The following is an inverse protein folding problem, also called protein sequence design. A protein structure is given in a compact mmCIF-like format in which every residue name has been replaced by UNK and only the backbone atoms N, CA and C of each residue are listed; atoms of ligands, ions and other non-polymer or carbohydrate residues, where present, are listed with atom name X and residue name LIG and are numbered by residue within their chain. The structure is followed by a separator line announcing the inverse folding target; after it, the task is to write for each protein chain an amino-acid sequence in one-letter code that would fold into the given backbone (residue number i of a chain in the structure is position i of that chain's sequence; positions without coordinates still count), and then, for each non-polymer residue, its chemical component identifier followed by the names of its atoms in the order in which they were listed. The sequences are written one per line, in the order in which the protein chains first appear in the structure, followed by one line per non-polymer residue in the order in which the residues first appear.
data_IF_184036376873
#
_entry.id   IF_184036376873
#
_cell.length_a   1.000
_cell.length_b   1.000
_cell.length_c   1.000
_cell.angle_alpha   90.00
_cell.angle_beta   90.00
_cell.angle_gamma   90.00
#
_symmetry.space_group_name_H-M   'P 1'
#
loop_
_entity.id
_entity.type
_entity.pdbx_description
1 polymer ?
#
# COMPACT_ATOMS: atom_id res chain seq x y z
N UNK A 1 -4.79 26.12 3.19
CA UNK A 1 -4.49 26.14 4.75
C UNK A 1 -4.95 25.89 5.58
N UNK A 2 -4.12 25.47 6.52
CA UNK A 2 -4.58 24.66 8.10
C UNK A 2 -5.34 25.90 8.76
N UNK A 3 -6.50 26.03 9.44
CA UNK A 3 -7.11 27.18 10.47
C UNK A 3 -7.56 26.60 11.77
N UNK A 4 -6.72 27.23 12.43
CA UNK A 4 -7.38 27.18 14.12
C UNK A 4 -7.54 28.05 14.60
N UNK A 5 -8.76 27.76 15.56
CA UNK A 5 -9.61 28.19 16.13
C UNK A 5 -9.23 27.86 17.91
N UNK A 6 -8.72 28.44 18.28
CA UNK A 6 -8.39 28.98 19.83
C UNK A 6 -9.54 30.20 20.76
N UNK A 7 -10.13 29.59 21.80
CA UNK A 7 -10.63 30.38 22.28
C UNK A 7 -10.63 30.23 23.92
N UNK A 8 -11.13 31.60 24.45
CA UNK A 8 -10.75 31.68 26.38
C UNK A 8 -12.27 31.13 26.33
N UNK A 9 -13.06 30.97 25.69
CA UNK A 9 -14.74 30.67 26.05
C UNK A 9 -15.20 30.02 25.51
N UNK A 10 -16.42 29.12 25.41
CA UNK A 10 -17.50 28.70 25.08
C UNK A 10 -17.59 29.37 23.62
N UNK A 11 -17.34 28.84 22.24
CA UNK A 11 -17.71 29.19 20.66
C UNK A 11 -18.84 28.68 20.85
N UNK A 12 -20.25 29.62 20.82
CA UNK A 12 -21.51 29.49 20.69
C UNK A 12 -21.56 29.25 19.48
N UNK A 13 -22.52 27.98 18.95
CA UNK A 13 -23.13 28.19 17.43
C UNK A 13 -23.82 29.14 17.40
N UNK A 14 -24.07 30.10 16.25
CA UNK A 14 -25.35 30.50 16.13
C UNK A 14 -26.41 29.59 15.52
N UNK A 15 -27.95 29.87 16.17
CA UNK A 15 -28.88 28.93 16.01
C UNK A 15 -29.28 28.82 14.36
N UNK A 16 -28.64 29.86 13.41
CA UNK A 16 -28.85 29.40 11.94
C UNK A 16 -27.28 29.15 11.29
N UNK A 17 -26.11 28.97 12.11
CA UNK A 17 -25.22 28.24 11.42
C UNK A 17 -24.86 26.88 12.35
N UNK A 18 -25.31 26.11 11.70
CA UNK A 18 -25.86 24.34 12.31
C UNK A 18 -24.39 23.77 12.57
N UNK A 19 -23.49 23.72 11.73
CA UNK A 19 -22.00 23.19 11.76
C UNK A 19 -20.82 23.67 11.23
N UNK A 20 -19.75 23.16 12.16
CA UNK A 20 -18.45 24.04 11.71
C UNK A 20 -18.07 22.71 10.81
N UNK A 21 -17.78 23.03 9.45
CA UNK A 21 -16.84 21.53 8.79
C UNK A 21 -16.08 22.01 8.82
N UNK A 22 -15.15 20.77 9.43
CA UNK A 22 -13.81 20.25 9.70
C UNK A 22 -13.03 20.00 8.37
N UNK A 23 -12.32 20.44 7.30
CA UNK A 23 -11.79 19.91 6.51
C UNK A 23 -10.31 19.99 5.79
N UNK A 24 -9.86 18.94 5.59
CA UNK A 24 -8.26 19.51 4.96
C UNK A 24 -6.92 20.15 6.33
N UNK A 25 -7.37 18.84 7.27
CA UNK A 25 -6.42 19.30 8.21
C UNK A 25 -6.92 20.27 9.43
N UNK A 26 -8.01 21.16 8.90
CA UNK A 26 -8.41 22.01 10.09
C UNK A 26 -9.02 21.26 11.19
N UNK A 27 -8.83 21.96 12.71
CA UNK A 27 -9.15 21.88 13.62
C UNK A 27 -9.48 22.78 14.98
N UNK A 28 -10.20 22.26 15.68
CA UNK A 28 -10.67 23.63 16.93
C UNK A 28 -10.45 22.83 17.67
N UNK A 29 -9.37 23.32 18.93
CA UNK A 29 -8.83 23.22 20.51
C UNK A 29 -9.26 24.04 20.97
N UNK A 30 -8.61 24.37 22.32
CA UNK A 30 -8.71 24.95 23.68
C UNK A 30 -7.74 26.05 23.69
N UNK A 31 -7.63 26.86 23.99
CA UNK A 31 -5.90 27.88 23.69
C UNK A 31 -5.25 27.41 24.73
N UNK A 32 -3.84 27.23 23.74
CA UNK A 32 -2.64 26.58 24.51
C UNK A 32 -2.96 25.48 23.15
N UNK A 33 -3.66 24.54 23.49
CA UNK A 33 -3.54 23.26 22.83
C UNK A 33 -3.29 23.04 21.18
N UNK A 34 -3.47 23.95 20.54
CA UNK A 34 -3.27 24.30 19.43
C UNK A 34 -1.68 23.39 18.76
N UNK A 35 -2.12 23.00 17.81
CA UNK A 35 -0.58 22.26 16.89
C UNK A 35 -0.28 23.15 15.93
N UNK A 36 -0.82 25.01 15.80
CA UNK A 36 -0.24 25.82 15.14
C UNK A 36 0.44 26.79 15.83
N UNK A 37 1.15 27.18 15.60
CA UNK A 37 2.11 28.10 16.27
C UNK A 37 1.13 29.75 16.02
N UNK A 38 1.29 30.04 16.72
CA UNK A 38 -0.02 31.23 17.16
C UNK A 38 0.92 32.67 17.40
N UNK A 39 1.60 33.36 16.69
CA UNK A 39 2.46 34.81 17.29
C UNK A 39 1.49 35.73 17.97
N UNK A 40 2.09 36.30 19.02
CA UNK A 40 1.73 37.17 19.71
C UNK A 40 1.00 38.27 18.93
N UNK A 41 0.04 38.67 18.84
CA UNK A 41 -0.40 40.00 17.47
C UNK A 41 -0.59 41.59 18.59
N UNK A 42 0.05 42.44 17.90
CA UNK A 42 0.50 43.92 18.80
C UNK A 42 -1.16 44.08 18.63
N UNK A 43 -1.56 44.44 19.72
CA UNK A 43 -3.13 45.39 19.88
C UNK A 43 -3.90 44.21 20.80
N UNK A 44 -3.60 43.24 20.69
CA UNK A 44 -4.54 42.08 21.42
C UNK A 44 -4.52 41.51 22.65
N UNK A 45 -4.87 41.26 23.35
CA UNK A 45 -4.89 40.23 24.57
C UNK A 45 -4.05 39.02 23.83
N UNK A 46 -4.12 38.37 23.32
CA UNK A 46 -3.60 37.02 22.55
C UNK A 46 -1.81 37.01 23.29
N UNK A 47 -1.76 36.18 24.04
CA UNK A 47 -0.44 35.84 24.24
C UNK A 47 0.12 34.77 23.45
N UNK A 48 -0.19 34.02 21.99
CA UNK A 48 -0.07 33.54 21.62
C UNK A 48 0.61 31.84 21.57
N UNK A 49 0.64 31.16 20.46
CA UNK A 49 0.78 29.77 21.18
C UNK A 49 2.11 29.09 20.62
N UNK A 50 2.78 28.56 20.98
CA UNK A 50 3.88 27.77 20.60
C UNK A 50 3.66 26.53 19.44
N UNK A 51 2.50 25.81 19.42
CA UNK A 51 2.04 25.14 18.68
C UNK A 51 3.02 23.58 19.34
N UNK A 52 2.50 22.52 18.63
CA UNK A 52 3.44 21.35 18.46
C UNK A 52 4.21 21.70 16.98
N UNK A 53 5.59 21.42 17.48
CA UNK A 53 5.99 21.49 16.12
C UNK A 53 6.09 19.56 15.51
N UNK A 54 5.56 19.88 13.96
CA UNK A 54 5.00 18.58 13.40
C UNK A 54 6.15 17.31 13.56
N UNK A 55 5.66 16.73 14.42
CA UNK A 55 6.42 15.33 14.00
C UNK A 55 7.45 15.68 12.31
N UNK A 56 8.39 15.62 12.22
CA UNK A 56 9.18 15.02 11.41
C UNK A 56 8.22 13.42 10.47
N UNK A 57 7.95 13.39 9.73
CA UNK A 57 7.73 11.64 9.31
C UNK A 57 9.08 10.81 9.05
N UNK A 58 8.81 9.91 10.19
CA UNK A 58 9.82 8.70 10.06
C UNK A 58 9.57 7.90 9.34
N UNK A 59 10.88 7.87 8.43
CA UNK A 59 11.17 6.95 7.08
C UNK A 59 11.82 5.32 7.41
N UNK A 60 11.39 4.67 6.80
CA UNK A 60 10.45 4.30 5.93
C UNK A 60 9.01 4.65 6.41
N UNK A 61 8.09 5.30 5.20
CA UNK A 61 6.54 5.24 5.60
C UNK A 61 5.98 3.78 4.93
N UNK A 62 5.82 2.98 5.84
CA UNK A 62 4.98 1.68 5.92
C UNK A 62 3.50 1.69 5.27
N UNK A 63 2.80 1.08 4.29
CA UNK A 63 1.47 0.75 4.00
C UNK A 63 1.58 -0.58 3.88
N UNK A 64 0.21 -0.67 4.96
CA UNK A 64 -0.34 -2.00 4.74
C UNK A 64 -1.59 -2.30 4.31
N UNK A 65 -1.71 -3.35 3.95
CA UNK A 65 -3.09 -3.33 3.29
C UNK A 65 -3.30 -5.18 3.20
N UNK A 66 -4.07 -5.48 4.42
CA UNK A 66 -4.35 -6.54 5.18
C UNK A 66 -5.68 -7.39 4.30
N UNK A 67 -6.03 -6.80 3.29
CA UNK A 67 -7.32 -7.42 2.40
C UNK A 67 -6.95 -8.47 1.92
N UNK A 68 -7.92 -9.36 1.59
CA UNK A 68 -7.95 -10.58 0.86
C UNK A 68 -8.20 -10.23 -0.28
N UNK A 69 -7.55 -10.83 -0.67
CA UNK A 69 -7.49 -10.98 -2.89
C UNK A 69 -8.10 -12.63 -3.28
N UNK A 70 -8.95 -12.67 -3.61
CA UNK A 70 -8.48 -14.03 -4.34
C UNK A 70 -8.89 -14.17 -5.59
N UNK A 71 -7.47 -14.63 -6.51
CA UNK A 71 -7.89 -15.23 -8.08
C UNK A 71 -8.12 -16.74 -8.06
N UNK A 72 -8.55 -16.79 -8.89
CA UNK A 72 -9.41 -18.33 -9.33
C UNK A 72 -9.35 -18.10 -10.69
N UNK A 73 -8.79 -19.60 -11.87
CA UNK A 73 -8.65 -19.78 -12.74
C UNK A 73 -8.85 -21.01 -13.15
N UNK A 74 -9.21 -21.36 -14.74
CA UNK A 74 -9.43 -22.29 -14.88
C UNK A 74 -8.25 -22.63 -16.28
N UNK A 75 -7.62 -23.98 -16.12
CA UNK A 75 -6.91 -24.49 -17.09
C UNK A 75 -7.53 -24.62 -18.28
N UNK A 76 -8.74 -24.52 -18.76
CA UNK A 76 -9.28 -24.56 -20.43
C UNK A 76 -9.86 -23.30 -20.67
N UNK A 77 -9.64 -22.38 -19.85
CA UNK A 77 -10.20 -21.21 -20.58
C UNK A 77 -9.75 -20.40 -21.98
N UNK A 78 -9.95 -20.43 -22.74
CA UNK A 78 -12.21 -20.15 -23.10
C UNK A 78 -12.18 -21.37 -23.83
N UNK A 79 -11.98 -22.61 -23.51
CA UNK A 79 -12.51 -23.95 -24.27
C UNK A 79 -13.59 -24.93 -23.04
N UNK A 80 -14.00 -25.23 -23.41
CA UNK A 80 -14.90 -26.23 -22.42
C UNK A 80 -14.51 -27.07 -21.17
N UNK A 81 -14.36 -26.36 -19.89
CA UNK A 81 -14.17 -27.23 -18.99
C UNK A 81 -15.42 -27.51 -17.79
N UNK A 82 -14.99 -27.78 -17.19
CA UNK A 82 -16.06 -28.13 -15.73
C UNK A 82 -16.15 -26.50 -15.26
N UNK A 83 -15.49 -25.56 -14.73
CA UNK A 83 -16.13 -24.07 -14.66
C UNK A 83 -16.52 -23.72 -13.48
N UNK A 84 -15.48 -24.52 -12.50
CA UNK A 84 -15.48 -25.03 -10.70
C UNK A 84 -14.61 -23.75 -10.14
N UNK A 85 -13.88 -23.03 -11.23
CA UNK A 85 -12.89 -22.31 -10.64
C UNK A 85 -11.70 -22.66 -9.79
N UNK A 86 -11.17 -24.22 -9.83
CA UNK A 86 -10.50 -24.42 -8.99
C UNK A 86 -9.11 -24.98 -9.25
N UNK A 87 -9.09 -24.65 -10.16
CA UNK A 87 -7.07 -25.24 -11.56
C UNK A 87 -6.74 -24.50 -10.87
N UNK A 88 -6.27 -23.48 -10.38
CA UNK A 88 -5.85 -22.61 -9.97
C UNK A 88 -6.17 -21.36 -8.77
N UNK A 89 -6.17 -21.48 -7.44
CA UNK A 89 -6.52 -20.67 -6.68
C UNK A 89 -5.48 -19.88 -5.72
N UNK A 90 -5.12 -18.41 -5.93
CA UNK A 90 -4.41 -18.01 -5.37
C UNK A 90 -4.97 -16.97 -4.34
N UNK A 91 -4.39 -16.97 -2.98
CA UNK A 91 -5.04 -15.38 -2.17
C UNK A 91 -4.01 -14.84 -2.21
N UNK A 92 -4.06 -13.72 -2.03
CA UNK A 92 -2.93 -12.54 -1.84
C UNK A 92 -3.81 -11.99 -0.03
N UNK A 93 -2.82 -12.68 0.69
CA UNK A 93 -2.92 -12.39 2.13
C UNK A 93 -2.79 -10.74 2.79
N UNK A 94 -1.68 -10.30 2.63
CA UNK A 94 -0.86 -8.93 2.80
C UNK A 94 -0.20 -8.25 1.67
N UNK A 95 -0.07 -7.47 1.50
CA UNK A 95 0.69 -6.05 1.29
C UNK A 95 1.53 -5.11 1.87
N UNK A 96 2.57 -5.07 1.61
CA UNK A 96 3.39 -4.04 2.00
C UNK A 96 4.42 -3.42 1.24
N UNK A 97 3.95 -2.25 1.42
CA UNK A 97 5.19 -0.80 0.80
C UNK A 97 5.67 -0.19 1.70
N UNK A 98 7.12 0.38 1.38
CA UNK A 98 7.86 0.48 2.33
C UNK A 98 7.86 1.78 1.04
N UNK A 99 7.79 3.04 1.52
CA UNK A 99 8.60 4.73 0.79
C UNK A 99 9.77 5.31 2.00
N UNK A 100 10.14 5.72 0.86
CA UNK A 100 11.41 6.72 1.12
C UNK A 100 10.76 8.17 1.19
N UNK A 101 11.67 9.14 1.87
CA UNK A 101 11.50 10.37 2.03
C UNK A 101 10.63 11.31 0.71
N UNK A 102 11.30 10.66 -0.49
CA UNK A 102 10.85 10.94 -1.75
C UNK A 102 9.77 10.64 -2.11
N UNK A 103 8.53 9.91 -1.15
CA UNK A 103 7.47 8.79 -1.25
C UNK A 103 7.67 7.86 -2.89
N UNK A 104 9.20 7.50 -2.86
CA UNK A 104 9.74 6.33 -3.69
C UNK A 104 9.16 4.91 -3.27
N UNK A 105 8.82 4.51 -3.87
CA UNK A 105 8.71 2.70 -3.25
C UNK A 105 10.31 2.51 -3.20
N UNK A 106 10.59 1.66 -1.76
CA UNK A 106 12.04 0.66 -1.55
C UNK A 106 11.86 -0.51 -1.65
N UNK A 107 10.53 -1.11 -1.32
CA UNK A 107 10.67 -2.03 -0.75
C UNK A 107 9.10 -2.87 -1.24
N UNK A 108 9.07 -3.89 -1.65
CA UNK A 108 7.22 -3.81 -1.55
C UNK A 108 7.38 -6.04 -1.19
N UNK A 109 6.16 -6.37 -0.30
CA UNK A 109 6.45 -7.70 -0.28
C UNK A 109 4.77 -7.71 -0.21
N UNK A 110 4.47 -9.42 -0.79
CA UNK A 110 3.45 -9.85 -0.73
C UNK A 110 3.44 -11.26 -0.29
N UNK A 111 2.69 -11.59 0.84
CA UNK A 111 2.03 -12.84 1.29
C UNK A 111 1.03 -13.78 0.22
N UNK A 112 1.07 -14.76 -0.17
CA UNK A 112 0.26 -15.63 -1.40
C UNK A 112 0.41 -16.64 -0.74
N UNK A 113 -0.76 -17.22 -0.48
CA UNK A 113 -1.18 -18.51 -0.55
C UNK A 113 -1.64 -19.39 -1.70
N UNK A 114 -1.22 -20.57 -1.70
CA UNK A 114 -1.38 -21.29 -2.96
C UNK A 114 -3.07 -22.25 -1.84
N UNK A 115 -3.98 -22.02 -2.63
CA UNK A 115 -5.25 -22.28 -1.73
C UNK A 115 -5.97 -23.77 -2.59
N UNK A 116 -6.05 -23.68 -3.66
CA UNK A 116 -6.15 -24.74 -4.66
C UNK A 116 -5.28 -24.97 -6.35
N UNK A 117 -5.21 -26.32 -6.05
CA UNK A 117 -4.34 -26.77 -7.35
C UNK A 117 -5.38 -28.23 -7.92
N UNK A 118 -6.14 -27.61 -8.18
CA UNK A 118 -7.63 -28.82 -9.33
C UNK A 118 -7.33 -29.20 -10.63
N UNK A 119 -6.39 -28.49 -11.20
CA UNK A 119 -5.42 -28.39 -12.83
C UNK A 119 -5.24 -30.03 -12.82
N UNK A 120 -5.43 -30.92 -13.71
CA UNK A 120 -4.78 -31.75 -14.31
C UNK A 120 -3.00 -31.54 -15.07
N UNK A 121 -3.55 -30.47 -15.79
CA UNK A 121 -1.87 -30.10 -16.09
C UNK A 121 -1.11 -29.16 -15.20
N UNK A 122 0.14 -29.14 -15.25
CA UNK A 122 1.17 -28.44 -14.51
C UNK A 122 1.08 -27.05 -14.68
N UNK A 123 0.77 -26.39 -13.91
CA UNK A 123 0.50 -24.81 -14.31
C UNK A 123 1.55 -24.04 -13.57
N UNK A 124 2.47 -23.41 -14.02
CA UNK A 124 2.99 -22.02 -13.68
C UNK A 124 2.34 -20.63 -13.10
N UNK A 125 2.85 -19.72 -12.18
CA UNK A 125 2.15 -18.78 -12.30
C UNK A 125 3.61 -17.64 -11.68
N UNK A 126 3.15 -16.36 -12.53
CA UNK A 126 3.65 -14.96 -11.93
C UNK A 126 3.21 -14.26 -12.12
N UNK A 127 3.73 -13.41 -11.18
CA UNK A 127 3.45 -11.45 -10.63
C UNK A 127 3.80 -10.79 -11.70
N UNK A 128 3.09 -10.28 -12.93
CA UNK A 128 3.53 -8.91 -13.49
C UNK A 128 3.06 -7.28 -12.89
N UNK A 129 3.83 -6.45 -12.76
CA UNK A 129 3.99 -5.43 -12.07
C UNK A 129 3.55 -4.14 -13.25
N UNK A 130 1.97 -3.96 -13.19
CA UNK A 130 1.59 -3.35 -14.46
C UNK A 130 2.60 -2.19 -14.50
N UNK A 131 3.13 -1.29 -15.06
CA UNK A 131 3.75 -0.12 -15.56
C UNK A 131 4.76 -0.03 -14.77
N UNK A 132 5.44 -0.83 -13.90
CA UNK A 132 6.78 -0.97 -13.52
C UNK A 132 7.74 -1.49 -14.36
N UNK A 133 8.81 -0.95 -14.70
CA UNK A 133 9.79 -1.43 -15.72
C UNK A 133 10.41 -2.34 -15.34
N UNK A 134 11.17 -3.28 -15.82
CA UNK A 134 12.06 -4.47 -15.35
C UNK A 134 13.44 -4.11 -14.70
N UNK A 135 13.74 -2.67 -15.58
CA UNK A 135 14.38 -1.92 -14.97
C UNK A 135 14.92 -1.23 -13.75
N UNK A 136 13.57 -1.09 -13.01
CA UNK A 136 13.04 -0.13 -12.32
C UNK A 136 13.77 -1.47 -10.79
N UNK A 137 13.19 -2.50 -10.98
CA UNK A 137 13.96 -3.37 -9.47
C UNK A 137 15.34 -3.56 -9.63
N UNK A 138 15.79 -2.82 -8.62
CA UNK A 138 17.01 -2.54 -8.26
C UNK A 138 17.82 -3.83 -7.48
N UNK A 139 17.22 -4.44 -6.78
CA UNK A 139 17.87 -5.52 -5.48
C UNK A 139 16.89 -7.07 -6.85
N UNK A 140 17.85 -7.96 -6.04
CA UNK A 140 17.44 -9.74 -6.63
C UNK A 140 15.77 -9.56 -5.72
N UNK A 141 15.04 -10.11 -6.02
CA UNK A 141 13.62 -11.00 -5.55
C UNK A 141 14.35 -11.98 -4.44
N UNK A 142 13.50 -11.49 -3.32
CA UNK A 142 13.75 -12.31 -1.92
C UNK A 142 12.57 -13.62 -2.56
N UNK A 143 12.78 -14.93 -2.43
CA UNK A 143 11.58 -15.76 -2.62
C UNK A 143 11.67 -16.72 -0.81
N UNK A 144 10.45 -17.55 -0.58
CA UNK A 144 10.45 -18.06 0.29
C UNK A 144 11.28 -19.32 -0.24
N UNK A 145 11.21 -19.91 -1.27
CA UNK A 145 11.49 -20.84 -1.53
C UNK A 145 12.13 -21.10 -2.99
N UNK A 146 13.86 -21.07 -3.44
CA UNK A 146 13.95 -20.51 -4.95
C UNK A 146 13.60 -21.97 -5.96
N UNK A 147 13.45 -23.40 -4.94
CA UNK A 147 13.50 -24.52 -5.89
C UNK A 147 12.36 -24.73 -6.92
N UNK A 148 11.13 -23.34 -6.27
CA UNK A 148 9.78 -23.56 -7.46
C UNK A 148 9.86 -22.84 -8.68
N UNK A 149 10.91 -21.86 -8.80
CA UNK A 149 11.09 -21.28 -9.82
C UNK A 149 12.37 -21.71 -11.32
N UNK A 150 12.24 -22.97 -11.01
CA UNK A 150 13.18 -23.39 -12.21
C UNK A 150 12.98 -23.34 -13.79
N UNK A 151 12.24 -23.32 -14.05
CA UNK A 151 11.96 -23.03 -15.33
C UNK A 151 11.92 -21.88 -15.95
N UNK A 152 11.84 -20.57 -15.38
CA UNK A 152 11.50 -19.34 -15.64
C UNK A 152 13.26 -19.12 -16.17
N UNK A 153 13.08 -17.91 -17.28
CA UNK A 153 14.53 -17.76 -17.38
C UNK A 153 14.97 -16.32 -16.56
N UNK A 154 15.48 -16.16 -15.61
CA UNK A 154 15.79 -15.06 -14.51
C UNK A 154 16.90 -14.52 -14.96
N UNK A 155 16.93 -13.03 -14.64
CA UNK A 155 17.81 -12.00 -14.76
C UNK A 155 18.61 -12.06 -13.38
N UNK A 156 19.33 -10.98 -13.34
CA UNK A 156 20.26 -10.86 -12.08
C UNK A 156 18.94 -10.57 -11.10
N UNK A 157 18.19 -9.88 -10.88
CA UNK A 157 17.32 -9.40 -9.82
C UNK A 157 16.46 -10.28 -10.00
N UNK A 158 16.23 -12.08 -10.57
CA UNK A 158 15.64 -12.95 -10.15
C UNK A 158 14.26 -12.57 -10.32
N UNK A 159 13.95 -12.04 -11.81
CA UNK A 159 12.76 -11.36 -12.27
C UNK A 159 12.56 -11.86 -14.50
N UNK A 160 11.99 -12.66 -14.39
CA UNK A 160 11.91 -12.96 -15.93
C UNK A 160 12.42 -12.30 -16.56
N UNK A 161 13.33 -12.35 -17.75
CA UNK A 161 13.99 -11.77 -18.90
C UNK A 161 13.36 -11.35 -20.18
N UNK A 162 14.03 -10.58 -20.24
CA UNK A 162 13.17 -9.89 -21.86
C UNK A 162 11.84 -9.64 -22.27
N UNK A 163 11.68 -8.79 -20.83
CA UNK A 163 10.17 -8.54 -20.37
C UNK A 163 10.36 -7.01 -19.96
N UNK A 164 8.89 -5.99 -20.56
CA UNK A 164 9.34 -4.64 -20.43
C UNK A 164 8.78 -4.13 -19.18
N UNK A 165 8.25 -4.76 -18.26
CA UNK A 165 7.58 -4.68 -16.98
C UNK A 165 8.35 -5.97 -16.37
N UNK A 166 8.24 -5.71 -14.96
CA UNK A 166 9.27 -6.64 -13.95
C UNK A 166 7.87 -7.78 -13.62
N UNK A 167 8.29 -8.88 -14.21
CA UNK A 167 7.87 -10.19 -14.43
C UNK A 167 8.30 -11.23 -12.87
N UNK A 168 7.37 -11.16 -11.90
CA UNK A 168 8.28 -12.01 -10.84
C UNK A 168 7.58 -13.58 -10.67
N UNK A 169 8.50 -14.64 -11.10
CA UNK A 169 7.62 -15.70 -10.76
C UNK A 169 7.69 -16.15 -9.79
N UNK A 170 6.45 -17.23 -9.21
CA UNK A 170 6.53 -17.73 -8.23
C UNK A 170 5.94 -19.01 -8.28
N UNK A 171 5.98 -19.87 -9.06
CA UNK A 171 6.24 -21.77 -8.88
C UNK A 171 6.17 -21.99 -10.72
N UNK A 172 6.80 -23.05 -11.07
CA UNK A 172 6.53 -23.94 -11.91
C UNK A 172 5.74 -24.60 -11.97
N UNK A 173 5.14 -25.04 -10.92
CA UNK A 173 4.33 -25.98 -10.76
C UNK A 173 3.50 -26.03 -10.05
N UNK A 174 1.99 -25.74 -10.14
CA UNK A 174 1.53 -25.15 -8.58
C UNK A 174 1.19 -26.81 -7.97
N UNK A 175 1.41 -27.99 -8.03
CA UNK A 175 1.38 -29.05 -7.97
C UNK A 175 2.47 -29.77 -6.69
N UNK A 176 3.39 -28.76 -7.01
CA UNK A 176 5.04 -29.25 -5.91
C UNK A 176 5.28 -27.66 -5.02
N UNK A 177 4.04 -26.57 -5.32
CA UNK A 177 4.35 -25.08 -4.30
C UNK A 177 3.92 -25.60 -3.43
#
# INVERSE_FOLDING_TARGET
GNLAIESDNHVEKSPHWTNFHVQNGAYITKIGESKVTIEVCTGTKNEGNKGEEPEEPKFPIIVDDTHNYAYLFEDQWPLYGDYDMNDLVMIIKERTISLNKNNKVEEFKLSIDLAATGATKSIGAAIMLDGVPASAIMQPVEFSDNSLIKSFNLNSNKIENGQDYAVIPLFDDAHKA
#
